data_IF_636619153487
#
_entry.id   IF_636619153487
#
_cell.length_a   1.000
_cell.length_b   1.000
_cell.length_c   1.000
_cell.angle_alpha   90.00
_cell.angle_beta   90.00
_cell.angle_gamma   90.00
#
_symmetry.space_group_name_H-M   'P 1'
#
loop_
_entity.id
_entity.type
_entity.pdbx_description
1 polymer ?
#
# COMPACT_ATOMS: atom_id res chain seq x y z
N UNK A 1 -23.62 -32.79 40.64
CA UNK A 1 -23.21 -32.83 38.78
C UNK A 1 -24.06 -31.96 38.41
N UNK A 2 -23.98 -31.19 38.60
CA UNK A 2 -24.20 -29.84 37.60
C UNK A 2 -22.70 -29.13 36.83
N UNK A 3 -23.01 -29.44 35.65
CA UNK A 3 -21.34 -29.01 34.72
C UNK A 3 -22.38 -27.12 34.21
N UNK A 4 -22.12 -26.78 34.22
CA UNK A 4 -21.78 -25.02 34.13
C UNK A 4 -21.67 -25.16 32.58
N UNK A 5 -22.92 -25.42 32.08
CA UNK A 5 -22.59 -24.75 30.31
C UNK A 5 -21.88 -23.01 30.54
N UNK A 6 -20.79 -23.06 29.98
CA UNK A 6 -19.98 -21.75 30.15
C UNK A 6 -20.52 -20.97 28.73
N UNK A 7 -21.79 -20.11 28.95
CA UNK A 7 -22.07 -19.70 27.05
C UNK A 7 -21.14 -19.18 26.45
N UNK A 8 -19.78 -18.71 26.81
CA UNK A 8 -18.67 -17.63 26.83
C UNK A 8 -18.11 -18.23 24.89
N UNK A 9 -18.19 -19.71 24.65
CA UNK A 9 -17.80 -19.94 23.36
C UNK A 9 -18.53 -20.44 22.11
N UNK A 10 -19.81 -20.00 22.18
CA UNK A 10 -20.41 -19.49 20.95
C UNK A 10 -20.47 -18.34 20.18
N UNK A 11 -19.49 -18.39 19.03
CA UNK A 11 -19.36 -17.24 18.20
C UNK A 11 -17.84 -16.49 17.84
N UNK A 12 -16.80 -17.84 17.68
CA UNK A 12 -15.16 -17.29 17.15
C UNK A 12 -15.86 -17.65 15.90
N UNK A 13 -16.33 -16.46 15.32
CA UNK A 13 -16.44 -15.43 13.63
C UNK A 13 -14.99 -15.97 13.73
N UNK A 14 -13.99 -16.10 12.87
CA UNK A 14 -12.77 -16.37 12.45
C UNK A 14 -12.39 -15.13 11.80
N UNK A 15 -12.55 -14.04 12.44
CA UNK A 15 -12.37 -12.60 11.61
C UNK A 15 -10.98 -12.54 10.93
N UNK A 16 -11.20 -12.73 9.56
CA UNK A 16 -9.36 -12.63 8.74
C UNK A 16 -8.71 -11.63 9.22
N UNK A 17 -8.80 -10.83 10.06
CA UNK A 17 -8.00 -9.34 10.43
C UNK A 17 -6.27 -9.92 10.33
N UNK A 18 -5.74 -11.37 10.34
CA UNK A 18 -4.47 -11.58 10.30
C UNK A 18 -4.26 -11.95 8.59
N UNK A 19 -4.97 -12.16 7.31
CA UNK A 19 -5.07 -12.34 6.13
C UNK A 19 -4.44 -11.07 5.14
N UNK A 20 -5.56 -10.20 6.04
CA UNK A 20 -5.15 -8.79 4.75
C UNK A 20 -4.12 -8.16 4.56
N UNK A 21 -2.82 -8.38 5.11
CA UNK A 21 -1.58 -7.95 4.80
C UNK A 21 -1.29 -8.52 3.60
N UNK A 22 -1.32 -10.30 3.47
CA UNK A 22 -1.27 -11.17 2.22
C UNK A 22 -1.83 -10.76 1.10
N UNK A 23 -3.45 -10.44 1.77
CA UNK A 23 -4.80 -10.16 0.80
C UNK A 23 -4.37 -8.86 0.32
N UNK A 24 -3.49 -8.30 0.64
CA UNK A 24 -3.56 -6.75 0.40
C UNK A 24 -2.18 -7.08 -0.84
N UNK A 25 -1.00 -7.45 -0.06
CA UNK A 25 0.16 -7.93 -1.22
C UNK A 25 -0.52 -9.06 -2.20
N UNK A 26 -0.95 -9.79 -2.24
CA UNK A 26 -2.06 -10.17 -3.16
C UNK A 26 -2.88 -9.57 -3.91
N UNK A 27 -3.87 -9.19 -3.37
CA UNK A 27 -4.39 -7.85 -4.03
C UNK A 27 -3.67 -6.99 -5.01
N UNK A 28 -2.89 -6.24 -4.47
CA UNK A 28 -1.81 -5.73 -5.40
C UNK A 28 -1.25 -6.70 -6.78
N UNK A 29 -0.51 -7.67 -6.48
CA UNK A 29 -0.19 -8.50 -6.84
C UNK A 29 -1.29 -8.96 -7.67
N UNK A 30 -2.89 -8.91 -7.47
CA UNK A 30 -3.88 -9.55 -8.44
C UNK A 30 -4.55 -8.17 -9.58
N UNK A 31 -4.25 -6.84 -8.72
CA UNK A 31 -4.55 -5.88 -9.23
C UNK A 31 -3.00 -5.46 -10.37
N UNK A 32 -1.53 -6.13 -10.51
CA UNK A 32 -0.77 -6.14 -11.45
C UNK A 32 -1.23 -7.16 -12.35
N UNK A 33 -1.33 -8.34 -12.26
CA UNK A 33 -1.81 -8.99 -12.90
C UNK A 33 -3.38 -8.74 -14.11
N UNK A 34 -3.97 -8.12 -13.04
CA UNK A 34 -5.53 -8.09 -13.56
C UNK A 34 -5.00 -6.62 -14.70
N UNK A 35 -4.36 -6.00 -14.57
CA UNK A 35 -3.61 -4.53 -15.30
C UNK A 35 -3.03 -5.41 -16.46
N UNK A 36 -1.89 -6.14 -16.23
CA UNK A 36 -1.57 -6.73 -17.54
C UNK A 36 -2.02 -8.12 -18.30
N UNK A 37 -3.39 -8.51 -17.77
CA UNK A 37 -4.32 -9.22 -18.54
C UNK A 37 -5.22 -8.34 -19.22
N UNK A 38 -5.82 -7.26 -19.09
CA UNK A 38 -6.74 -5.81 -19.37
C UNK A 38 -5.56 -5.43 -20.44
N UNK A 39 -4.79 -4.92 -20.36
CA UNK A 39 -3.57 -4.67 -21.69
C UNK A 39 -3.35 -5.19 -22.57
N UNK A 40 -3.19 -7.09 -21.90
CA UNK A 40 -3.06 -7.97 -22.98
C UNK A 40 -5.04 -8.22 -23.77
N UNK A 41 -5.65 -8.16 -22.63
CA UNK A 41 -6.82 -8.38 -23.74
C UNK A 41 -7.62 -6.95 -24.86
N UNK A 42 -7.21 -5.68 -24.38
CA UNK A 42 -7.41 -4.67 -24.81
C UNK A 42 -6.37 -4.84 -26.14
N UNK A 43 -5.32 -4.95 -26.11
CA UNK A 43 -4.49 -5.26 -27.55
C UNK A 43 -4.52 -6.31 -28.46
N UNK A 44 -5.41 -7.59 -27.59
CA UNK A 44 -5.86 -8.24 -28.34
C UNK A 44 -7.60 -7.63 -29.36
N UNK A 45 -7.71 -7.84 -28.92
CA UNK A 45 -9.29 -7.00 -29.27
C UNK A 45 -9.13 -5.70 -30.44
N UNK A 46 -8.22 -4.57 -30.23
CA UNK A 46 -8.01 -3.83 -31.01
C UNK A 46 -7.42 -4.96 -32.59
N UNK A 47 -7.06 -5.82 -32.68
CA UNK A 47 -6.81 -6.19 -33.76
C UNK A 47 -7.74 -6.60 -34.41
N UNK A 48 -8.62 -6.18 -35.67
CA UNK A 48 -9.55 -5.88 -35.82
C UNK A 48 -9.48 -7.24 -37.08
N UNK A 49 -8.75 -8.25 -37.02
CA UNK A 49 -8.75 -9.57 -37.54
C UNK A 49 -8.98 -10.65 -36.96
N UNK A 50 -8.87 -10.84 -35.09
CA UNK A 50 -9.55 -11.33 -34.43
C UNK A 50 -10.94 -11.20 -33.91
N UNK A 51 -11.41 -10.63 -34.21
CA UNK A 51 -13.14 -9.82 -33.17
C UNK A 51 -13.92 -10.50 -33.43
N UNK A 52 -13.95 -11.61 -34.81
CA UNK A 52 -15.37 -12.69 -35.09
C UNK A 52 -14.94 -13.70 -33.89
N UNK A 53 -13.82 -14.43 -34.65
CA UNK A 53 -13.54 -15.92 -34.41
C UNK A 53 -12.72 -15.91 -32.51
N UNK A 54 -12.36 -14.93 -31.73
CA UNK A 54 -12.22 -14.61 -30.49
C UNK A 54 -13.96 -14.58 -29.28
N UNK A 55 -14.24 -13.79 -30.03
CA UNK A 55 -15.54 -13.90 -29.54
C UNK A 55 -16.54 -15.16 -29.10
N UNK A 56 -16.25 -15.79 -30.37
CA UNK A 56 -17.39 -17.39 -30.40
C UNK A 56 -15.69 -18.12 -29.88
N UNK A 57 -14.94 -18.07 -29.95
CA UNK A 57 -13.73 -19.48 -28.99
C UNK A 57 -13.59 -18.83 -27.56
N UNK A 58 -13.60 -17.67 -26.97
CA UNK A 58 -14.17 -17.64 -26.09
C UNK A 58 -14.88 -18.02 -25.21
N UNK A 59 -15.97 -17.91 -25.41
CA UNK A 59 -17.67 -18.65 -25.02
C UNK A 59 -17.48 -19.99 -25.37
N UNK A 60 -16.21 -20.59 -25.60
CA UNK A 60 -16.67 -21.98 -25.66
C UNK A 60 -16.34 -23.15 -24.57
N UNK A 61 -17.32 -23.72 -24.09
CA UNK A 61 -17.37 -24.62 -22.61
C UNK A 61 -15.97 -25.44 -22.42
N UNK A 62 -15.20 -25.91 -23.39
CA UNK A 62 -13.95 -26.56 -23.17
C UNK A 62 -13.19 -25.20 -22.26
N UNK A 63 -12.86 -24.60 -22.76
CA UNK A 63 -11.67 -23.43 -21.91
C UNK A 63 -12.44 -23.15 -20.33
N UNK A 64 -13.24 -23.33 -20.38
CA UNK A 64 -14.22 -23.39 -18.58
C UNK A 64 -14.05 -23.77 -17.71
N UNK A 65 -13.88 -25.28 -18.97
CA UNK A 65 -13.47 -27.08 -18.10
C UNK A 65 -12.20 -26.55 -17.46
N UNK A 66 -10.97 -26.60 -18.28
CA UNK A 66 -9.69 -26.39 -17.56
C UNK A 66 -9.53 -24.98 -16.61
N UNK A 67 -10.25 -24.66 -16.04
CA UNK A 67 -10.28 -23.59 -14.83
C UNK A 67 -10.68 -23.70 -13.74
N UNK A 68 -9.80 -23.31 -12.76
CA UNK A 68 -9.86 -23.08 -11.41
C UNK A 68 -11.59 -22.95 -10.93
N UNK A 69 -12.16 -23.63 -9.90
CA UNK A 69 -13.57 -23.51 -9.61
C UNK A 69 -14.17 -21.71 -9.50
N UNK A 70 -12.94 -21.53 -8.55
CA UNK A 70 -13.64 -19.88 -8.19
C UNK A 70 -13.35 -19.03 -9.55
N UNK A 71 -12.46 -19.15 -10.47
CA UNK A 71 -12.42 -18.33 -11.63
C UNK A 71 -13.81 -18.78 -12.97
N UNK A 72 -14.18 -20.14 -12.73
CA UNK A 72 -15.26 -20.74 -13.46
C UNK A 72 -16.76 -19.66 -12.59
N UNK A 73 -16.75 -19.08 -11.52
CA UNK A 73 -17.95 -18.44 -11.26
C UNK A 73 -18.00 -16.87 -11.47
N UNK A 74 -16.80 -16.34 -10.36
CA UNK A 74 -16.58 -14.65 -10.54
C UNK A 74 -16.04 -14.57 -12.01
N UNK A 75 -14.96 -15.18 -12.32
CA UNK A 75 -14.31 -14.86 -13.45
C UNK A 75 -15.23 -15.00 -14.99
N UNK A 76 -16.42 -15.82 -15.18
CA UNK A 76 -16.18 -16.23 -16.47
C UNK A 76 -17.90 -15.48 -15.89
N UNK A 77 -18.49 -15.17 -15.16
CA UNK A 77 -19.80 -14.34 -14.85
C UNK A 77 -19.31 -13.13 -15.23
N UNK A 78 -18.43 -12.28 -14.15
CA UNK A 78 -17.92 -11.09 -14.73
C UNK A 78 -17.23 -10.70 -16.09
N UNK A 79 -16.37 -11.87 -16.54
CA UNK A 79 -16.12 -11.77 -17.71
C UNK A 79 -17.12 -11.61 -19.11
N UNK A 80 -17.93 -12.56 -18.99
CA UNK A 80 -18.92 -12.20 -19.68
C UNK A 80 -20.02 -11.23 -19.62
N UNK A 81 -20.50 -10.40 -18.30
CA UNK A 81 -21.25 -9.35 -18.15
C UNK A 81 -20.27 -8.08 -18.83
N UNK A 82 -18.63 -8.35 -18.96
CA UNK A 82 -17.65 -6.95 -19.21
C UNK A 82 -18.35 -7.29 -20.71
N UNK A 83 -18.27 -8.45 -21.30
CA UNK A 83 -18.49 -8.40 -22.77
C UNK A 83 -19.78 -8.14 -23.37
N UNK A 84 -20.67 -8.52 -22.64
CA UNK A 84 -22.09 -7.98 -22.77
C UNK A 84 -22.45 -6.87 -23.37
N UNK A 85 -22.11 -6.02 -21.67
CA UNK A 85 -22.07 -4.70 -21.71
C UNK A 85 -21.16 -3.85 -22.44
N UNK A 86 -19.90 -4.56 -23.03
CA UNK A 86 -18.84 -3.44 -23.65
C UNK A 86 -19.44 -3.63 -24.75
N UNK A 87 -20.14 -4.90 -25.77
CA UNK A 87 -20.65 -4.47 -27.11
C UNK A 87 -22.01 -3.88 -27.45
N UNK A 88 -21.96 -3.25 -26.67
CA UNK A 88 -23.61 -2.29 -26.36
C UNK A 88 -22.99 -0.99 -25.92
N UNK A 89 -22.39 -0.79 -25.15
CA UNK A 89 -21.79 0.68 -24.74
C UNK A 89 -20.51 0.89 -24.56
N UNK A 90 -19.90 0.95 -25.64
CA UNK A 90 -18.57 0.97 -25.39
C UNK A 90 -17.41 1.68 -24.49
N UNK A 91 -17.61 2.58 -24.67
CA UNK A 91 -17.40 3.18 -23.66
C UNK A 91 -17.16 3.73 -22.39
N UNK A 92 -18.50 3.93 -22.20
CA UNK A 92 -18.80 4.32 -20.15
C UNK A 92 -18.79 3.07 -19.65
N UNK A 93 -18.73 1.80 -19.84
CA UNK A 93 -18.88 -0.07 -19.48
C UNK A 93 -17.29 0.43 -18.61
N UNK A 94 -16.57 0.71 -19.92
CA UNK A 94 -15.00 0.44 -19.46
C UNK A 94 -14.38 1.05 -18.39
N UNK A 95 -14.88 1.97 -17.93
CA UNK A 95 -14.63 2.91 -17.05
C UNK A 95 -14.69 2.61 -15.47
N UNK A 96 -16.19 1.63 -15.19
CA UNK A 96 -16.64 1.73 -14.21
C UNK A 96 -16.19 0.06 -13.87
N UNK A 97 -15.91 -0.70 -14.46
CA UNK A 97 -15.13 -1.68 -14.89
C UNK A 97 -13.04 -1.91 -14.29
N UNK A 98 -12.46 -0.36 -14.37
CA UNK A 98 -11.24 0.00 -14.70
C UNK A 98 -10.63 -0.69 -13.18
N UNK A 99 -9.34 -0.90 -13.17
CA UNK A 99 -8.72 -1.59 -12.48
C UNK A 99 -8.67 -0.52 -10.88
N UNK A 100 -9.19 1.18 -11.52
CA UNK A 100 -9.02 1.93 -10.29
C UNK A 100 -10.13 1.49 -9.36
N UNK A 101 -11.30 1.45 -10.28
CA UNK A 101 -12.45 1.53 -9.26
C UNK A 101 -12.40 0.01 -8.60
N UNK A 102 -11.92 -0.93 -8.97
CA UNK A 102 -11.69 -2.32 -7.90
C UNK A 102 -11.09 -2.02 -6.70
N UNK A 103 -9.78 -1.25 -7.10
CA UNK A 103 -8.71 -0.73 -6.16
C UNK A 103 -9.39 0.16 -5.19
N UNK A 104 -10.26 0.95 -5.53
CA UNK A 104 -10.81 2.27 -4.60
C UNK A 104 -12.07 1.30 -3.97
N UNK A 105 -12.86 0.29 -4.37
CA UNK A 105 -13.76 -0.67 -3.75
C UNK A 105 -13.44 -1.40 -2.74
N UNK A 106 -11.65 -2.26 -2.83
CA UNK A 106 -11.64 -2.73 -2.19
C UNK A 106 -10.79 -2.39 -0.94
N UNK A 107 -9.82 -0.74 -1.19
CA UNK A 107 -9.46 -0.14 -0.51
C UNK A 107 -10.42 0.82 0.68
N UNK A 108 -11.94 0.48 0.11
CA UNK A 108 -12.71 1.17 1.11
C UNK A 108 -13.38 0.09 1.49
N UNK A 109 -13.63 -0.91 1.26
CA UNK A 109 -13.93 -1.78 2.24
C UNK A 109 -12.81 -2.27 3.17
N UNK A 110 -11.91 -2.45 2.93
CA UNK A 110 -10.41 -2.86 4.17
C UNK A 110 -10.81 -1.92 4.94
N UNK A 111 -10.83 -0.54 4.39
CA UNK A 111 -10.98 0.74 5.47
C UNK A 111 -11.99 0.60 6.38
N UNK A 112 -13.17 0.55 5.84
CA UNK A 112 -14.02 -0.09 6.57
C UNK A 112 -14.28 -1.30 7.60
N UNK A 113 -13.45 -1.90 7.01
CA UNK A 113 -13.40 -3.95 7.62
C UNK A 113 -12.26 -3.03 9.00
N UNK A 114 -11.57 -2.22 8.79
CA UNK A 114 -10.40 -2.06 9.90
C UNK A 114 -11.46 -0.87 10.50
N UNK A 115 -11.66 0.02 10.46
CA UNK A 115 -12.76 0.99 11.37
C UNK A 115 -13.27 0.24 12.12
N UNK A 116 -14.30 -0.94 11.41
CA UNK A 116 -14.74 -1.89 12.75
C UNK A 116 -14.05 -2.52 13.49
N UNK A 117 -13.19 -2.65 12.72
CA UNK A 117 -12.22 -3.70 13.58
C UNK A 117 -11.32 -2.64 15.23
N UNK A 118 -11.16 -1.60 14.35
CA UNK A 118 -10.61 -0.99 15.73
C UNK A 118 -11.83 -0.58 16.68
N UNK A 119 -13.30 -0.02 16.09
CA UNK A 119 -14.36 0.19 17.14
C UNK A 119 -14.46 -0.94 18.17
N UNK A 120 -14.50 -2.18 17.63
CA UNK A 120 -14.54 -3.15 19.20
C UNK A 120 -13.44 -3.46 19.23
N UNK A 121 -11.86 -3.10 18.97
CA UNK A 121 -10.55 -3.19 20.10
C UNK A 121 -10.80 -2.63 21.15
N UNK A 122 -11.23 -0.84 20.75
CA UNK A 122 -11.34 0.09 21.60
C UNK A 122 -12.28 -0.02 23.07
N UNK A 123 -13.74 -0.24 22.19
CA UNK A 123 -15.01 -0.12 23.06
C UNK A 123 -14.78 -1.17 24.96
N UNK A 124 -13.77 -1.83 24.91
CA UNK A 124 -13.97 -2.62 26.30
C UNK A 124 -13.13 -2.18 26.96
N UNK A 125 -11.82 -1.04 26.47
CA UNK A 125 -11.03 -0.03 27.08
C UNK A 125 -11.10 1.26 27.34
N UNK A 126 -12.77 1.88 26.74
CA UNK A 126 -13.38 3.35 27.16
C UNK A 126 -12.46 3.78 26.05
N UNK A 127 -12.01 3.07 25.12
CA UNK A 127 -11.39 4.37 24.13
C UNK A 127 -10.03 4.91 24.99
N UNK A 128 -8.97 3.74 25.24
CA UNK A 128 -7.97 4.06 25.79
C UNK A 128 -7.88 4.76 27.37
N UNK A 129 -8.73 4.11 27.84
CA UNK A 129 -8.93 4.95 29.50
C UNK A 129 -8.03 4.56 30.22
N UNK A 130 -6.93 5.42 30.73
CA UNK A 130 -5.95 4.76 32.10
C UNK A 130 -6.07 3.82 32.75
N UNK A 131 -7.53 3.68 33.94
CA UNK A 131 -8.09 2.88 35.08
C UNK A 131 -8.00 1.73 33.99
N UNK A 132 -9.02 1.58 32.82
CA UNK A 132 -9.68 0.30 32.18
C UNK A 132 -8.28 -0.21 31.25
N UNK A 133 -7.52 0.42 30.91
CA UNK A 133 -5.96 -0.37 30.71
C UNK A 133 -5.37 -1.09 31.47
N UNK A 134 -5.33 -0.48 32.84
CA UNK A 134 -4.56 -0.83 33.99
C UNK A 134 -5.65 -2.26 34.50
N UNK A 135 -6.58 -2.23 34.76
CA UNK A 135 -7.75 -3.28 34.84
C UNK A 135 -7.41 -4.61 33.80
N UNK A 136 -6.91 -4.54 32.46
CA UNK A 136 -7.16 -4.94 31.95
C UNK A 136 -5.53 -6.27 31.76
N UNK A 137 -4.77 -5.07 32.61
CA UNK A 137 -3.41 -5.78 32.67
C UNK A 137 -3.04 -6.46 34.21
N UNK A 138 -3.87 -5.93 34.92
CA UNK A 138 -4.12 -6.43 36.27
C UNK A 138 -4.25 -8.23 36.21
N UNK A 139 -4.85 -8.44 35.04
CA UNK A 139 -5.59 -9.70 34.96
C UNK A 139 -4.34 -10.82 34.55
N UNK A 140 -3.22 -10.07 33.95
CA UNK A 140 -2.15 -10.86 32.81
C UNK A 140 -1.38 -11.27 33.85
N UNK A 141 -0.78 -12.45 34.10
CA UNK A 141 0.39 -13.36 34.93
C UNK A 141 1.25 -13.15 33.96
N UNK A 142 2.35 -13.04 34.64
CA UNK A 142 3.97 -13.07 34.07
C UNK A 142 4.52 -11.53 33.32
N UNK A 143 4.06 -10.58 33.50
CA UNK A 143 4.58 -9.45 32.84
C UNK A 143 6.06 -9.22 33.26
N UNK A 144 6.51 -9.13 32.33
CA UNK A 144 8.17 -8.51 32.43
C UNK A 144 8.05 -6.93 33.06
N UNK A 145 9.12 -7.08 33.93
CA UNK A 145 9.56 -5.49 35.41
C UNK A 145 9.32 -4.65 34.35
N UNK A 146 9.78 -4.72 33.16
CA UNK A 146 10.23 -3.28 31.92
C UNK A 146 8.67 -2.94 31.67
N UNK A 147 7.96 -3.67 31.54
CA UNK A 147 6.45 -3.39 30.64
C UNK A 147 5.53 -2.40 32.00
N UNK A 148 5.71 -2.63 33.57
CA UNK A 148 5.26 -2.19 34.46
C UNK A 148 5.62 -0.74 34.01
N UNK A 149 7.06 -0.24 33.97
CA UNK A 149 7.26 1.09 33.45
C UNK A 149 6.81 1.68 32.53
N UNK A 150 6.28 1.00 31.18
CA UNK A 150 5.86 1.12 30.30
C UNK A 150 4.45 2.19 30.00
N UNK A 151 3.67 0.56 31.29
CA UNK A 151 2.56 0.74 31.40
C UNK A 151 2.20 1.90 32.29
N UNK A 152 3.06 2.55 33.41
CA UNK A 152 3.61 3.41 33.75
C UNK A 152 3.52 5.08 33.54
N UNK A 153 4.37 5.39 32.70
CA UNK A 153 4.67 5.57 31.64
C UNK A 153 3.35 6.37 30.30
N UNK A 154 2.73 5.43 29.93
CA UNK A 154 0.96 5.30 28.84
C UNK A 154 0.35 6.24 29.73
N UNK A 155 0.23 5.78 31.27
CA UNK A 155 -0.91 6.24 31.82
C UNK A 155 -1.26 7.26 32.52
N UNK A 156 0.01 8.56 32.76
CA UNK A 156 0.14 9.77 33.12
C UNK A 156 -0.87 10.69 32.43
N UNK A 157 -0.88 11.94 33.23
CA UNK A 157 -1.45 12.95 32.36
C UNK A 157 -0.63 13.71 31.53
N UNK A 158 0.54 13.05 30.86
CA UNK A 158 1.35 13.82 30.06
C UNK A 158 0.89 13.49 28.51
N UNK A 159 0.64 12.12 28.43
CA UNK A 159 -0.12 11.43 27.07
C UNK A 159 -1.50 12.03 26.41
N UNK A 160 -1.92 12.50 27.23
CA UNK A 160 -3.40 12.83 26.56
C UNK A 160 -3.33 13.24 25.47
N UNK A 161 -2.37 14.19 25.31
CA UNK A 161 -2.17 14.70 23.25
C UNK A 161 -1.59 13.07 22.78
N UNK A 162 -0.79 12.20 23.29
CA UNK A 162 -0.69 11.03 21.86
C UNK A 162 -1.78 10.27 21.97
N UNK A 163 -2.93 10.46 22.80
CA UNK A 163 -3.98 9.50 22.79
C UNK A 163 -5.06 9.98 21.57
N UNK A 164 -5.25 11.09 22.21
CA UNK A 164 -6.44 12.18 21.19
C UNK A 164 -5.89 11.86 20.25
N UNK A 165 -4.49 12.62 19.96
CA UNK A 165 -4.04 12.78 18.65
C UNK A 165 -4.05 11.27 17.40
N UNK A 166 -3.35 10.16 18.39
CA UNK A 166 -4.02 8.48 17.52
C UNK A 166 -5.45 8.65 17.29
N UNK A 167 -6.49 9.20 18.57
CA UNK A 167 -7.60 8.37 18.32
C UNK A 167 -8.67 9.25 17.22
N UNK A 168 -7.43 10.36 16.55
CA UNK A 168 -7.82 10.68 15.36
C UNK A 168 -7.43 10.86 14.14
N UNK A 169 -6.53 9.24 13.86
CA UNK A 169 -5.76 8.97 12.94
C UNK A 169 -7.04 7.77 12.16
N UNK A 170 -8.13 7.63 12.28
CA UNK A 170 -9.65 7.20 11.63
C UNK A 170 -9.73 8.54 10.78
N UNK A 171 -9.84 9.93 11.14
CA UNK A 171 -10.34 10.38 10.25
C UNK A 171 -9.43 11.31 9.43
N UNK A 172 -7.83 11.39 9.76
CA UNK A 172 -7.27 11.64 8.67
C UNK A 172 -7.61 10.25 7.65
N UNK A 173 -7.65 9.32 7.93
CA UNK A 173 -7.15 7.85 6.92
C UNK A 173 -8.51 8.40 5.69
N UNK A 174 -9.95 8.54 6.36
CA UNK A 174 -11.30 8.94 5.76
C UNK A 174 -11.16 9.98 4.79
N UNK A 175 -10.29 11.30 5.30
CA UNK A 175 -9.97 12.17 4.51
C UNK A 175 -9.21 12.14 3.60
N UNK A 176 -7.76 11.49 3.72
CA UNK A 176 -6.86 10.95 3.13
C UNK A 176 -7.58 10.21 1.40
N UNK A 177 -9.16 9.15 1.84
CA UNK A 177 -9.27 8.51 0.63
C UNK A 177 -10.44 9.08 -0.16
N UNK A 178 -10.76 10.23 0.92
CA UNK A 178 -12.01 11.14 0.26
C UNK A 178 -10.72 11.84 -1.47
N UNK A 179 -9.77 12.41 -0.69
CA UNK A 179 -9.27 13.62 -1.60
C UNK A 179 -8.62 12.65 -2.39
N UNK A 180 -7.86 11.79 -2.56
CA UNK A 180 -7.39 10.65 -3.13
C UNK A 180 -8.68 10.44 -4.44
N UNK A 181 -9.90 9.80 -3.93
CA UNK A 181 -10.65 9.18 -4.69
C UNK A 181 -11.60 10.67 -5.67
N UNK A 182 -11.87 11.20 -5.03
CA UNK A 182 -11.91 12.16 -5.63
C UNK A 182 -11.07 13.04 -6.81
N UNK A 183 -9.51 13.21 -6.46
CA UNK A 183 -8.60 13.38 -7.30
C UNK A 183 -8.94 12.70 -8.76
N UNK A 184 -8.73 11.01 -8.28
CA UNK A 184 -8.95 10.02 -9.44
C UNK A 184 -10.18 10.31 -10.11
N UNK A 185 -11.11 10.77 -9.71
CA UNK A 185 -12.52 10.91 -9.71
C UNK A 185 -12.40 12.30 -11.36
N UNK A 186 -11.96 13.52 -10.64
CA UNK A 186 -11.25 14.57 -11.60
C UNK A 186 -10.47 14.05 -13.14
N UNK A 187 -9.36 12.76 -12.93
CA UNK A 187 -8.35 12.54 -13.83
C UNK A 187 -10.09 11.54 -14.94
N UNK A 188 -10.55 10.74 -14.49
CA UNK A 188 -11.48 9.62 -15.14
C UNK A 188 -12.63 10.45 -15.84
N UNK A 189 -13.19 11.83 -14.94
CA UNK A 189 -14.40 12.62 -15.92
C UNK A 189 -13.85 13.57 -17.18
N UNK A 190 -12.06 13.57 -16.85
CA UNK A 190 -11.31 14.54 -17.56
C UNK A 190 -11.05 13.72 -19.47
N UNK A 191 -10.94 12.50 -18.99
CA UNK A 191 -10.61 11.13 -19.93
C UNK A 191 -12.23 11.02 -20.40
N UNK A 192 -13.42 10.97 -19.74
CA UNK A 192 -14.34 10.84 -20.39
C UNK A 192 -14.91 11.82 -21.55
N UNK A 193 -14.82 13.24 -21.16
CA UNK A 193 -15.36 14.35 -21.91
C UNK A 193 -14.37 14.13 -23.27
N UNK A 194 -12.77 13.69 -22.98
CA UNK A 194 -11.90 13.69 -24.05
C UNK A 194 -13.00 12.93 -25.01
N UNK A 195 -13.52 11.93 -24.72
CA UNK A 195 -13.97 10.62 -25.60
C UNK A 195 -12.77 9.51 -25.59
N UNK A 196 -11.80 9.45 -24.89
CA UNK A 196 -11.09 8.51 -24.84
C UNK A 196 -11.12 7.26 -23.77
N UNK A 197 -10.76 6.50 -24.46
CA UNK A 197 -10.12 5.20 -23.64
C UNK A 197 -8.88 5.42 -23.09
N UNK A 198 -8.98 4.61 -21.86
CA UNK A 198 -7.59 5.03 -21.04
C UNK A 198 -6.37 4.42 -21.66
N UNK A 199 -6.35 3.72 -22.43
CA UNK A 199 -5.44 3.56 -23.46
C UNK A 199 -4.71 4.55 -24.20
N UNK A 200 -5.81 5.53 -24.72
CA UNK A 200 -5.34 6.32 -25.70
C UNK A 200 -4.78 7.74 -24.14
N UNK A 201 -4.67 7.42 -22.88
CA UNK A 201 -4.36 8.71 -21.97
C UNK A 201 -3.47 7.89 -21.38
N UNK A 202 -2.51 7.52 -21.43
CA UNK A 202 -1.17 6.80 -20.45
C UNK A 202 -0.31 7.77 -19.71
N UNK A 203 -0.66 9.03 -19.84
CA UNK A 203 -0.41 9.80 -19.14
C UNK A 203 -1.12 9.75 -17.87
N UNK A 204 -2.85 10.44 -18.05
CA UNK A 204 -3.43 10.33 -16.63
C UNK A 204 -3.63 8.49 -16.51
N UNK A 205 -3.37 7.98 -17.07
CA UNK A 205 -3.45 6.30 -16.00
C UNK A 205 -2.44 6.47 -15.04
N UNK A 206 -1.09 6.51 -15.42
CA UNK A 206 0.58 6.89 -14.42
C UNK A 206 0.03 7.76 -13.50
N UNK A 207 -0.41 8.63 -13.99
CA UNK A 207 -0.67 9.92 -12.84
C UNK A 207 -1.60 8.84 -11.89
N UNK A 208 -2.74 8.66 -12.25
CA UNK A 208 -3.72 8.10 -10.87
C UNK A 208 -3.08 7.20 -9.91
N UNK A 209 -1.84 6.76 -10.85
CA UNK A 209 -1.31 5.42 -9.62
C UNK A 209 -0.98 6.20 -8.76
N UNK A 210 0.08 7.07 -9.33
CA UNK A 210 0.70 8.17 -8.54
C UNK A 210 -0.42 8.79 -7.10
N UNK A 211 -1.38 9.39 -7.45
CA UNK A 211 -2.80 10.21 -6.96
C UNK A 211 -2.79 9.22 -5.48
N UNK A 212 -3.22 7.70 -5.79
CA UNK A 212 -3.28 6.58 -5.02
C UNK A 212 -2.49 6.32 -3.96
N UNK A 213 -1.12 7.06 -3.80
CA UNK A 213 0.14 6.61 -3.24
C UNK A 213 0.01 7.19 -1.47
N UNK A 214 -0.64 8.31 -1.18
CA UNK A 214 -0.89 8.77 0.09
C UNK A 214 -2.44 7.76 0.50
N UNK A 215 -3.09 7.23 0.20
CA UNK A 215 -4.57 6.68 0.37
C UNK A 215 -3.69 5.37 0.97
N UNK A 216 -2.69 4.80 0.21
CA UNK A 216 -2.57 3.29 -0.03
C UNK A 216 -1.45 3.77 1.44
N UNK A 217 -0.44 4.60 1.81
CA UNK A 217 0.49 4.84 2.86
C UNK A 217 -0.11 5.11 3.95
N UNK A 218 -1.35 5.89 3.67
CA UNK A 218 -2.35 6.09 5.16
C UNK A 218 -3.24 5.19 6.16
N UNK A 219 -3.61 4.19 5.06
CA UNK A 219 -3.77 2.86 5.58
C UNK A 219 -3.16 1.97 6.02
N UNK A 220 -1.79 1.57 5.58
CA UNK A 220 -1.04 0.76 6.46
C UNK A 220 -0.23 1.88 7.52
N UNK A 221 -0.44 2.95 7.54
CA UNK A 221 -0.11 3.64 8.50
C UNK A 221 -1.03 3.60 9.72
N UNK A 222 -2.41 3.78 9.28
CA UNK A 222 -3.67 3.36 10.42
C UNK A 222 -3.94 1.68 10.68
N UNK A 223 -3.06 1.07 10.01
CA UNK A 223 -3.30 -0.39 10.56
C UNK A 223 -2.28 -0.56 11.38
N UNK A 224 -0.93 -0.11 11.52
CA UNK A 224 -0.04 0.30 12.42
C UNK A 224 -0.17 0.78 13.79
N UNK A 225 -0.97 1.98 13.35
CA UNK A 225 -1.51 2.52 14.88
C UNK A 225 -2.81 1.46 15.32
N UNK A 226 -3.05 0.90 14.94
CA UNK A 226 -3.94 -0.32 15.30
C UNK A 226 -3.45 -1.26 15.67
N UNK A 227 -2.29 -2.06 15.33
CA UNK A 227 -1.29 -2.71 16.06
C UNK A 227 -1.19 -2.00 17.58
N UNK A 228 -0.32 -0.84 17.37
CA UNK A 228 0.10 -0.09 18.24
C UNK A 228 -0.78 -0.66 20.06
N UNK A 229 -2.43 0.38 19.55
CA UNK A 229 -3.51 0.07 20.52
C UNK A 229 -3.68 -1.31 20.91
N UNK A 230 -3.37 -2.35 19.80
CA UNK A 230 -3.34 -4.05 20.33
C UNK A 230 -2.71 -3.81 21.53
N UNK A 231 -1.81 -3.64 21.01
CA UNK A 231 -0.51 -3.81 22.37
C UNK A 231 -0.76 -2.96 23.98
N UNK A 232 -1.13 -1.57 23.57
CA UNK A 232 -1.64 -0.95 24.57
C UNK A 232 -3.15 -1.40 25.76
N UNK A 233 -3.96 -1.86 24.94
CA UNK A 233 -5.44 -2.28 25.55
C UNK A 233 -5.08 -3.70 25.96
N UNK A 234 -3.92 -4.81 26.00
CA UNK A 234 -3.93 -6.03 26.36
C UNK A 234 -4.80 -6.88 25.23
N UNK A 235 -5.15 -6.44 23.91
CA UNK A 235 -5.74 -6.97 23.32
C UNK A 235 -6.02 -8.44 23.09
N UNK A 236 -7.49 -9.54 23.52
CA UNK A 236 -6.86 -11.18 22.92
C UNK A 236 -7.87 -11.43 21.63
N UNK A 237 -8.17 -10.28 21.16
CA UNK A 237 -9.46 -10.34 20.30
C UNK A 237 -9.11 -10.93 18.76
N UNK A 238 -9.67 -11.60 18.08
CA UNK A 238 -9.52 -12.38 16.95
C UNK A 238 -7.98 -13.59 17.03
N UNK A 239 -7.47 -13.64 15.90
CA UNK A 239 -6.40 -14.92 15.54
C UNK A 239 -5.40 -14.16 16.41
N UNK A 240 -4.76 -13.65 16.77
CA UNK A 240 -3.70 -12.39 18.05
C UNK A 240 -3.66 -13.18 19.07
N UNK A 241 -4.96 -13.68 19.96
CA UNK A 241 -5.38 -14.47 21.17
C UNK A 241 -4.59 -15.35 21.00
N UNK A 242 -4.13 -16.18 19.77
CA UNK A 242 -3.89 -17.61 19.98
C UNK A 242 -2.24 -17.65 19.41
N UNK A 243 -1.81 -16.62 19.56
CA UNK A 243 -0.26 -16.15 19.24
C UNK A 243 0.54 -16.84 20.31
N UNK A 244 1.19 -17.78 20.70
CA UNK A 244 2.38 -19.05 21.60
C UNK A 244 3.21 -18.50 21.66
N UNK A 245 4.30 -18.18 22.27
CA UNK A 245 5.75 -17.73 22.72
C UNK A 245 6.78 -19.57 21.97
N UNK A 246 7.62 -18.92 22.28
CA UNK A 246 8.43 -20.09 21.65
C UNK A 246 8.38 -21.40 22.77
N UNK A 247 7.38 -21.24 23.88
CA UNK A 247 7.81 -22.60 25.22
C UNK A 247 5.97 -23.10 24.50
N UNK A 248 5.33 -22.74 23.69
CA UNK A 248 4.03 -22.50 23.47
C UNK A 248 2.87 -22.06 24.67
N UNK A 249 3.07 -21.17 24.86
CA UNK A 249 3.19 -20.29 26.67
C UNK A 249 2.02 -18.87 25.25
N UNK A 250 0.42 -18.85 25.67
CA UNK A 250 0.00 -17.86 25.29
C UNK A 250 0.18 -16.22 25.94
N UNK A 251 1.74 -15.90 25.63
CA UNK A 251 2.11 -14.72 26.70
C UNK A 251 1.77 -13.15 26.40
N UNK A 252 1.55 -12.32 26.65
CA UNK A 252 1.51 -10.87 25.79
C UNK A 252 2.78 -10.77 25.28
N UNK A 253 3.99 -11.42 25.85
CA UNK A 253 5.70 -10.86 24.96
C UNK A 253 5.14 -11.28 23.70
N UNK A 254 4.49 -12.87 23.11
CA UNK A 254 4.76 -13.39 21.73
C UNK A 254 3.63 -12.29 21.47
N UNK A 255 2.51 -11.74 21.71
CA UNK A 255 1.65 -10.91 20.95
C UNK A 255 2.24 -9.42 20.67
N UNK A 256 3.21 -8.84 21.34
CA UNK A 256 4.03 -7.83 21.29
C UNK A 256 4.49 -7.71 19.87
N UNK A 257 5.66 -9.02 20.20
CA UNK A 257 6.64 -9.51 19.01
C UNK A 257 5.77 -9.23 17.56
N UNK A 258 4.56 -10.21 17.48
CA UNK A 258 3.63 -10.14 15.72
C UNK A 258 3.31 -8.70 15.98
N UNK A 259 2.72 -7.88 16.87
CA UNK A 259 2.40 -7.15 16.56
C UNK A 259 2.90 -5.77 15.89
N UNK A 260 4.66 -5.87 16.77
CA UNK A 260 5.47 -5.38 16.16
C UNK A 260 5.82 -5.41 14.52
N UNK A 261 6.32 -6.90 14.36
CA UNK A 261 6.29 -7.49 12.99
C UNK A 261 5.43 -7.01 12.35
N UNK A 262 3.79 -7.11 12.49
CA UNK A 262 3.24 -6.83 11.84
C UNK A 262 3.03 -5.01 11.52
N UNK A 263 3.83 -4.26 11.99
CA UNK A 263 3.44 -2.96 12.32
C UNK A 263 4.69 -2.58 11.25
N UNK A 264 5.62 -3.25 11.05
CA UNK A 264 7.08 -3.12 9.95
C UNK A 264 6.32 -3.44 8.82
N UNK A 265 6.17 -4.41 8.76
CA UNK A 265 5.47 -4.86 7.79
C UNK A 265 4.64 -4.08 6.75
N UNK A 266 3.65 -3.14 7.41
CA UNK A 266 2.65 -2.25 6.82
C UNK A 266 3.52 -1.37 6.43
N UNK A 267 4.34 -0.40 7.12
CA UNK A 267 5.35 0.33 5.90
C UNK A 267 5.96 -0.46 5.10
N UNK A 268 6.38 -1.46 5.02
CA UNK A 268 7.13 -2.16 4.15
C UNK A 268 6.19 -2.05 2.52
N UNK A 269 5.10 -2.25 3.04
CA UNK A 269 4.21 -2.43 1.81
C UNK A 269 3.87 -1.50 1.38
N UNK A 270 3.81 0.21 2.34
CA UNK A 270 3.54 1.15 1.80
C UNK A 270 4.63 1.32 0.35
N UNK A 271 5.89 0.98 1.12
CA UNK A 271 7.45 1.93 0.84
C UNK A 271 7.41 0.65 -1.16
N UNK A 272 6.84 -0.34 -0.77
CA UNK A 272 6.47 -0.99 -2.48
C UNK A 272 5.53 -0.31 -3.36
N UNK A 273 4.65 0.43 -2.68
CA UNK A 273 3.69 1.22 -3.50
C UNK A 273 4.04 2.37 -3.94
N UNK A 274 5.04 2.88 -2.71
CA UNK A 274 5.84 4.29 -3.08
C UNK A 274 7.02 4.32 -3.99
N UNK A 275 7.45 3.30 -4.17
CA UNK A 275 8.45 2.52 -5.03
C UNK A 275 7.84 2.14 -6.69
N UNK A 276 6.70 1.88 -7.02
CA UNK A 276 6.20 1.43 -7.73
C UNK A 276 5.33 3.07 -8.25
N UNK A 277 5.11 4.39 -7.56
CA UNK A 277 4.67 4.93 -7.93
C UNK A 277 5.58 6.14 -8.64
N UNK A 278 7.24 5.63 -7.59
CA UNK A 278 8.16 6.27 -8.05
C UNK A 278 8.66 5.89 -9.94
N UNK A 279 8.02 4.74 -9.93
CA UNK A 279 8.34 4.06 -11.18
C UNK A 279 7.47 5.19 -12.63
N UNK A 280 6.45 4.97 -12.24
CA UNK A 280 5.06 5.87 -13.01
C UNK A 280 5.36 7.21 -13.08
N UNK A 281 5.95 7.95 -12.13
CA UNK A 281 6.62 8.99 -12.23
C UNK A 281 7.80 9.27 -13.27
N UNK A 282 8.89 8.37 -12.97
CA UNK A 282 9.83 8.18 -13.89
C UNK A 282 9.56 8.18 -15.51
N UNK A 283 8.70 7.00 -16.17
CA UNK A 283 8.41 6.69 -17.40
C UNK A 283 7.34 7.83 -17.52
N UNK A 284 6.76 8.52 -16.97
CA UNK A 284 6.09 9.88 -17.32
C UNK A 284 7.20 11.16 -17.97
N UNK A 285 8.24 10.92 -16.93
CA UNK A 285 9.28 12.33 -17.11
C UNK A 285 10.10 11.88 -18.27
N UNK A 286 10.01 10.37 -18.63
CA UNK A 286 11.11 10.11 -19.57
C UNK A 286 10.20 10.07 -20.88
N UNK A 287 8.89 9.17 -20.98
CA UNK A 287 7.67 9.96 -21.92
C UNK A 287 7.66 10.99 -22.53
N UNK A 288 7.85 12.28 -21.35
CA UNK A 288 7.36 13.83 -22.08
C UNK A 288 8.88 14.09 -22.44
N UNK A 289 10.38 13.93 -22.10
CA UNK A 289 11.02 14.01 -22.83
C UNK A 289 11.47 13.30 -24.11
N UNK A 290 10.81 12.23 -24.29
CA UNK A 290 10.99 11.64 -25.67
C UNK A 290 9.89 12.32 -25.96
N UNK A 291 9.06 13.24 -26.20
CA UNK A 291 7.88 13.43 -26.87
C UNK A 291 8.89 15.08 -27.70
N UNK A 292 9.48 15.80 -26.51
CA UNK A 292 10.15 17.05 -26.71
C UNK A 292 11.43 16.62 -27.79
N UNK A 293 12.39 15.88 -27.59
CA UNK A 293 13.21 15.43 -28.37
C UNK A 293 13.46 14.98 -29.62
N UNK A 294 12.23 15.07 -30.41
CA UNK A 294 11.76 15.27 -31.75
C UNK A 294 12.65 16.86 -32.57
N UNK A 295 12.77 17.82 -31.93
CA UNK A 295 13.53 18.96 -32.48
C UNK A 295 14.40 18.87 -32.17
N UNK A 296 15.24 18.06 -31.58
CA UNK A 296 16.84 18.55 -30.99
C UNK A 296 17.55 17.58 -31.70
N UNK A 297 18.85 17.83 -31.49
CA UNK A 297 20.27 17.18 -32.54
C UNK A 297 20.35 15.78 -32.80
N UNK A 298 20.55 14.74 -33.36
CA UNK A 298 20.61 13.20 -33.11
C UNK A 298 21.85 13.18 -32.55
N UNK A 299 22.93 13.62 -32.23
CA UNK A 299 23.59 13.68 -30.70
C UNK A 299 23.13 13.75 -29.56
N UNK A 300 22.15 14.40 -29.37
CA UNK A 300 21.89 14.32 -28.05
C UNK A 300 20.98 13.00 -27.96
N UNK A 301 19.95 12.90 -28.62
CA UNK A 301 19.07 11.41 -28.58
C UNK A 301 19.93 10.18 -28.28
N UNK A 302 21.62 10.06 -28.60
CA UNK A 302 22.36 8.81 -28.04
C UNK A 302 22.66 8.73 -26.65
N UNK A 303 23.25 10.10 -26.17
CA UNK A 303 23.12 10.56 -24.57
C UNK A 303 21.82 10.16 -23.81
N UNK A 304 20.52 10.61 -24.30
CA UNK A 304 19.37 10.43 -23.94
C UNK A 304 19.14 9.16 -23.60
N UNK A 305 19.21 8.65 -24.76
CA UNK A 305 18.97 7.18 -24.69
C UNK A 305 19.50 6.57 -23.60
N UNK A 306 20.95 6.52 -23.23
CA UNK A 306 21.88 6.29 -22.32
C UNK A 306 21.15 6.47 -21.04
N UNK A 307 20.73 8.04 -20.79
CA UNK A 307 20.14 8.43 -19.33
C UNK A 307 19.16 7.64 -18.75
N UNK A 308 18.67 7.35 -20.17
CA UNK A 308 17.03 7.15 -19.80
C UNK A 308 17.25 5.47 -19.23
N UNK A 309 17.61 4.51 -20.10
CA UNK A 309 18.00 3.26 -19.54
C UNK A 309 18.88 3.11 -18.33
N UNK A 310 19.84 4.17 -17.79
CA UNK A 310 20.39 4.09 -16.54
C UNK A 310 19.31 4.94 -15.17
N UNK A 311 18.21 5.68 -15.77
CA UNK A 311 17.62 5.68 -14.38
C UNK A 311 16.07 4.85 -14.15
N UNK A 312 16.23 3.83 -15.68
CA UNK A 312 14.90 2.59 -15.69
C UNK A 312 15.61 2.12 -14.48
N UNK A 313 16.78 1.33 -15.00
CA UNK A 313 17.15 0.70 -14.32
C UNK A 313 17.99 0.67 -12.45
N UNK A 314 18.21 1.72 -12.35
CA UNK A 314 18.04 2.36 -10.73
C UNK A 314 16.49 2.39 -10.11
N UNK A 315 15.63 2.49 -11.04
CA UNK A 315 14.39 2.76 -10.48
C UNK A 315 13.67 0.96 -10.77
N UNK A 316 13.59 0.38 -11.56
CA UNK A 316 13.35 -1.05 -11.63
C UNK A 316 14.25 -1.98 -10.51
N UNK A 317 15.70 -1.55 -10.07
CA UNK A 317 16.32 -2.04 -9.05
C UNK A 317 15.78 -1.51 -7.56
N UNK A 318 15.34 -0.30 -7.43
CA UNK A 318 14.77 0.24 -6.17
C UNK A 318 13.19 -0.72 -5.92
N UNK A 319 12.56 -0.48 -6.80
CA UNK A 319 11.27 -1.65 -7.13
C UNK A 319 11.56 -2.93 -6.37
N UNK A 320 11.91 -3.44 -6.91
CA UNK A 320 12.61 -4.86 -7.36
C UNK A 320 13.30 -5.24 -5.09
N UNK A 321 13.75 -4.35 -4.96
CA UNK A 321 14.58 -4.20 -3.36
C UNK A 321 13.44 -4.39 -2.65
N UNK A 322 12.30 -3.28 -2.85
CA UNK A 322 10.88 -3.10 -1.57
C UNK A 322 9.99 -4.34 -1.74
N UNK A 323 10.05 -4.77 -2.68
CA UNK A 323 9.12 -5.91 -3.14
C UNK A 323 9.96 -7.10 -2.54
N UNK A 324 10.98 -7.64 -2.65
CA UNK A 324 11.86 -8.51 -2.32
C UNK A 324 11.54 -8.99 -0.74
N UNK A 325 12.05 -6.99 -0.28
CA UNK A 325 12.25 -7.22 1.35
C UNK A 325 10.71 -6.97 2.32
N UNK A 326 9.33 -6.62 1.06
CA UNK A 326 8.26 -6.78 1.34
C UNK A 326 8.09 -8.17 1.85
N UNK A 327 8.09 -9.01 0.50
CA UNK A 327 7.73 -10.21 0.75
C UNK A 327 8.36 -11.11 1.47
N UNK A 328 9.69 -11.09 1.86
CA UNK A 328 10.34 -11.76 2.86
C UNK A 328 9.99 -11.45 4.50
N UNK A 329 9.36 -10.37 4.62
CA UNK A 329 8.75 -10.04 5.98
C UNK A 329 7.21 -10.50 6.17
N UNK A 330 6.55 -10.28 4.93
CA UNK A 330 5.25 -11.20 4.90
C UNK A 330 5.20 -12.51 5.09
N UNK A 331 6.06 -13.11 4.57
CA UNK A 331 6.79 -14.49 4.34
C UNK A 331 6.72 -15.10 6.09
N UNK A 332 7.71 -14.85 6.40
CA UNK A 332 8.06 -14.81 8.20
C UNK A 332 6.86 -14.17 8.89
N UNK A 333 6.25 -13.47 8.74
CA UNK A 333 5.50 -12.98 9.67
C UNK A 333 4.39 -13.84 9.74
N UNK A 334 3.99 -14.05 8.25
CA UNK A 334 2.96 -15.20 8.35
C UNK A 334 3.42 -16.47 8.81
N UNK A 335 4.18 -16.96 8.59
CA UNK A 335 4.47 -18.15 9.33
C UNK A 335 4.61 -18.39 10.61
N UNK A 336 5.43 -17.62 11.45
CA UNK A 336 5.12 -17.06 12.76
C UNK A 336 3.70 -16.99 13.19
N UNK A 337 2.95 -16.17 13.02
CA UNK A 337 1.49 -16.44 13.05
C UNK A 337 0.60 -17.28 12.73
N UNK A 338 0.64 -18.17 11.68
CA UNK A 338 -0.20 -19.03 11.74
C UNK A 338 0.58 -20.98 11.83
N UNK A 339 1.60 -21.31 12.08
CA UNK A 339 2.03 -22.18 12.05
C UNK A 339 2.84 -22.36 13.17
N UNK A 340 2.72 -21.21 14.62
CA UNK A 340 3.03 -21.22 16.15
C UNK A 340 2.41 -22.58 16.61
N UNK A 341 3.68 -23.17 16.85
CA UNK A 341 3.25 -24.60 17.22
C UNK A 341 4.55 -25.41 17.65
N UNK A 342 4.83 -26.79 18.34
CA UNK A 342 5.98 -27.59 18.34
C UNK A 342 6.94 -27.28 17.02
N UNK A 343 6.72 -27.44 16.10
CA UNK A 343 7.45 -27.48 14.95
C UNK A 343 8.22 -26.12 14.10
N UNK A 344 7.93 -25.26 15.09
CA UNK A 344 8.50 -23.71 14.67
C UNK A 344 9.64 -23.16 15.37
N UNK A 345 10.27 -24.50 16.55
CA UNK A 345 10.89 -23.71 17.16
C UNK A 345 12.34 -23.90 16.65
N UNK A 346 12.79 -24.98 15.91
CA UNK A 346 13.72 -25.11 14.86
C UNK A 346 14.17 -23.73 13.56
N UNK A 347 12.52 -23.51 12.78
CA UNK A 347 12.51 -22.91 12.22
C UNK A 347 12.76 -21.71 12.64
N UNK A 348 12.33 -21.34 13.48
CA UNK A 348 12.18 -19.08 14.30
C UNK A 348 13.60 -19.08 14.47
N UNK A 349 14.42 -19.81 14.76
CA UNK A 349 15.69 -20.41 15.48
C UNK A 349 16.45 -19.29 14.07
N UNK A 350 16.20 -20.41 13.37
CA UNK A 350 17.30 -20.30 11.96
C UNK A 350 16.61 -18.99 11.44
N UNK A 351 15.39 -18.55 11.50
CA UNK A 351 15.17 -17.09 10.44
C UNK A 351 15.32 -16.25 11.57
N UNK A 352 15.48 -16.28 12.72
CA UNK A 352 15.89 -14.91 14.00
C UNK A 352 17.13 -14.58 13.49
N UNK A 353 18.03 -15.69 13.34
CA UNK A 353 19.98 -15.71 12.78
C UNK A 353 19.88 -15.25 11.66
N UNK A 354 18.71 -15.14 10.66
CA UNK A 354 19.15 -14.95 9.31
C UNK A 354 18.30 -13.22 8.87
N UNK A 355 17.15 -13.45 10.10
CA UNK A 355 16.36 -11.98 9.92
C UNK A 355 17.90 -10.97 10.22
N UNK A 356 17.83 -10.32 10.95
CA UNK A 356 18.82 -10.06 11.49
C UNK A 356 20.00 -9.37 10.67
N UNK A 357 20.44 -10.12 9.72
CA UNK A 357 21.71 -9.91 8.57
C UNK A 357 20.54 -9.91 7.49
N UNK A 358 19.61 -11.07 7.09
CA UNK A 358 19.00 -10.36 5.93
C UNK A 358 18.26 -8.77 6.04
N UNK A 359 17.96 -8.15 6.99
CA UNK A 359 17.88 -6.94 7.24
C UNK A 359 18.65 -5.87 7.03
N UNK A 360 19.31 -5.82 7.82
CA UNK A 360 21.11 -5.08 7.17
C UNK A 360 21.47 -4.96 6.06
N UNK A 361 20.95 -6.53 5.30
CA UNK A 361 21.55 -6.68 3.94
C UNK A 361 20.54 -5.76 2.58
N UNK A 362 19.46 -5.74 3.50
CA UNK A 362 17.79 -4.69 2.72
C UNK A 362 17.81 -3.39 2.82
N UNK A 363 18.44 -3.24 4.10
CA UNK A 363 18.56 -1.52 4.72
C UNK A 363 19.32 -1.03 3.40
N UNK A 364 20.94 -1.86 3.85
CA UNK A 364 22.17 -1.28 2.64
C UNK A 364 21.62 -1.67 1.12
N UNK A 365 20.85 -2.31 0.75
CA UNK A 365 20.24 -2.09 -0.84
C UNK A 365 19.43 -1.58 -1.11
N UNK A 366 18.34 -1.00 -0.51
CA UNK A 366 17.14 -0.20 -0.30
C UNK A 366 17.62 1.24 -0.45
N UNK A 367 18.77 1.48 0.73
CA UNK A 367 19.56 2.87 0.42
C UNK A 367 20.51 3.18 -0.67
N UNK A 368 21.25 2.09 -1.29
CA UNK A 368 22.10 2.17 -2.08
C UNK A 368 21.03 2.34 -3.68
N UNK A 369 20.07 2.05 -3.46
CA UNK A 369 19.03 1.71 -4.90
C UNK A 369 18.32 3.19 -4.93
N UNK A 370 17.90 3.40 -3.63
CA UNK A 370 17.16 4.98 -3.25
C UNK A 370 17.53 5.65 -3.51
N UNK A 371 19.14 6.09 -3.15
CA UNK A 371 20.11 7.08 -3.49
C UNK A 371 20.20 6.99 -5.08
N UNK A 372 20.52 5.98 -5.91
CA UNK A 372 21.04 5.57 -6.99
C UNK A 372 20.11 6.26 -8.18
N UNK A 373 18.51 5.71 -8.16
CA UNK A 373 17.36 6.05 -8.26
C UNK A 373 16.88 7.71 -8.42
N UNK A 374 17.26 8.39 -7.16
CA UNK A 374 17.20 9.79 -6.57
C UNK A 374 18.15 10.73 -7.37
N UNK A 375 19.39 10.04 -7.28
CA UNK A 375 20.53 11.12 -7.98
C UNK A 375 20.08 10.89 -9.64
N UNK A 376 19.54 9.90 -10.01
CA UNK A 376 19.25 9.46 -11.73
C UNK A 376 17.91 10.40 -12.07
N UNK A 377 17.25 10.21 -11.30
CA UNK A 377 16.15 11.25 -11.34
C UNK A 377 16.27 12.85 -11.42
N UNK A 378 16.99 13.39 -10.27
CA UNK A 378 17.39 15.04 -10.07
C UNK A 378 18.99 15.06 -11.39
N UNK A 379 19.43 13.86 -11.77
CA UNK A 379 20.20 14.46 -12.65
C UNK A 379 19.49 14.48 -14.30
N UNK A 380 18.50 14.03 -14.28
CA UNK A 380 17.59 14.19 -15.64
C UNK A 380 16.56 15.35 -15.56
N UNK A 381 16.49 15.93 -14.04
CA UNK A 381 15.65 17.32 -14.42
C UNK A 381 16.40 18.33 -14.55
N UNK A 382 17.78 18.36 -13.79
CA UNK A 382 18.51 19.51 -14.38
C UNK A 382 19.51 19.22 -15.73
N UNK A 383 19.08 17.93 -16.15
CA UNK A 383 19.55 18.04 -17.50
C UNK A 383 18.91 19.02 -18.78
N UNK A 384 17.45 18.30 -18.64
CA UNK A 384 15.74 18.73 -19.19
C UNK A 384 15.32 19.10 -18.74
N UNK A 385 15.66 20.44 -17.69
CA UNK A 385 14.90 21.46 -17.03
C UNK A 385 14.39 22.15 -18.20
N UNK A 386 14.67 22.38 -18.90
CA UNK A 386 13.58 23.07 -20.07
C UNK A 386 13.06 22.37 -20.88
N UNK A 387 13.23 20.95 -21.33
CA UNK A 387 12.16 19.95 -22.17
C UNK A 387 11.43 19.77 -20.74
N UNK A 388 11.43 19.63 -19.76
CA UNK A 388 9.75 19.51 -18.26
C UNK A 388 9.75 21.15 -18.19
N UNK A 389 9.69 22.01 -18.79
CA UNK A 389 8.96 23.23 -18.48
C UNK A 389 7.92 23.22 -17.94
N UNK A 390 7.17 22.83 -19.13
CA UNK A 390 5.46 22.43 -19.18
C UNK A 390 5.22 21.44 -18.01
N UNK A 391 5.42 20.29 -17.95
CA UNK A 391 5.73 19.49 -16.65
C UNK A 391 5.60 19.65 -15.66
N UNK A 392 6.87 21.07 -15.06
CA UNK A 392 6.47 21.45 -13.39
C UNK A 392 6.76 20.02 -12.80
N UNK A 393 8.36 19.75 -13.36
CA UNK A 393 8.55 18.28 -12.26
C UNK A 393 9.15 18.85 -11.00
N UNK A 394 9.13 19.92 -10.59
CA UNK A 394 9.52 20.05 -8.91
C UNK A 394 8.43 19.39 -8.13
N UNK A 395 6.86 19.74 -8.10
CA UNK A 395 6.07 20.29 -7.73
C UNK A 395 5.58 18.66 -7.58
N UNK A 396 5.19 17.90 -8.49
CA UNK A 396 5.70 16.64 -8.79
C UNK A 396 6.04 15.71 -8.42
N UNK A 397 7.60 15.48 -8.15
CA UNK A 397 8.38 14.82 -7.79
C UNK A 397 8.26 15.21 -6.51
N UNK A 398 8.00 16.37 -5.42
CA UNK A 398 8.44 16.54 -4.02
C UNK A 398 7.42 16.15 -4.11
N UNK A 399 5.57 16.00 -4.44
CA UNK A 399 4.57 15.36 -4.15
C UNK A 399 4.78 14.07 -3.93
N UNK A 400 5.38 13.38 -5.14
CA UNK A 400 5.73 11.96 -4.93
C UNK A 400 6.86 11.62 -3.43
N UNK A 401 7.67 11.98 -3.33
CA UNK A 401 8.88 11.83 -2.37
C UNK A 401 8.46 12.28 -1.15
N UNK A 402 7.52 13.52 -0.46
CA UNK A 402 7.83 13.40 0.74
C UNK A 402 7.42 13.15 1.95
N UNK A 403 6.92 11.83 1.26
CA UNK A 403 6.57 10.78 2.37
C UNK A 403 7.63 10.51 2.85
N UNK A 404 8.46 9.82 2.54
CA UNK A 404 9.80 9.27 2.41
C UNK A 404 10.95 10.09 3.31
N UNK A 405 11.02 11.25 2.86
CA UNK A 405 11.27 12.34 3.55
C UNK A 405 11.06 12.67 5.32
N UNK A 406 9.90 12.81 5.06
CA UNK A 406 8.83 12.75 6.05
C UNK A 406 9.05 12.05 7.03
N UNK A 407 9.26 10.49 6.70
CA UNK A 407 8.80 9.41 7.61
C UNK A 407 10.76 9.34 8.45
N UNK A 408 11.36 9.93 7.31
CA UNK A 408 12.98 9.64 7.32
C UNK A 408 13.60 11.05 8.83
N UNK A 409 12.53 12.25 8.63
CA UNK A 409 12.68 13.43 9.72
C UNK A 409 12.25 12.92 10.66
N UNK A 410 11.20 11.94 10.69
CA UNK A 410 9.96 11.90 12.16
C UNK A 410 10.90 10.40 12.87
N UNK A 411 11.91 9.59 11.98
CA UNK A 411 12.65 9.01 12.90
C UNK A 411 13.56 9.82 13.77
N UNK A 412 14.57 10.44 12.89
CA UNK A 412 15.45 11.55 13.23
C UNK A 412 14.44 12.31 14.59
N UNK A 413 13.46 12.97 14.22
CA UNK A 413 12.97 13.96 15.76
C UNK A 413 12.62 13.00 16.89
N UNK A 414 12.40 11.78 16.71
CA UNK A 414 11.55 10.56 17.81
C UNK A 414 13.38 10.40 18.70
N UNK A 415 14.37 10.51 18.13
CA UNK A 415 15.78 10.38 18.59
C UNK A 415 15.94 11.70 19.46
N UNK A 416 15.48 12.81 19.51
CA UNK A 416 15.33 14.09 20.02
C UNK A 416 15.08 14.42 21.00
N UNK A 417 15.25 14.78 22.45
CA UNK A 417 14.17 14.88 23.71
C UNK A 417 13.25 16.43 23.41
N UNK A 418 12.12 16.28 23.72
CA UNK A 418 11.43 14.77 24.44
C UNK A 418 11.07 13.80 24.24
N UNK A 419 11.27 14.15 22.73
CA UNK A 419 10.70 12.58 21.87
C UNK A 419 11.22 11.31 22.39
N UNK A 420 12.66 11.49 22.26
CA UNK A 420 13.41 10.49 22.98
C UNK A 420 13.38 9.81 24.20
N UNK A 421 12.23 10.59 24.67
CA UNK A 421 11.99 9.53 25.96
C UNK A 421 10.43 8.59 26.17
N UNK A 422 10.15 8.84 25.02
CA UNK A 422 8.75 7.89 24.61
C UNK A 422 9.16 6.58 24.71
N UNK A 423 8.58 5.42 25.37
CA UNK A 423 8.69 4.53 25.56
C UNK A 423 8.84 3.48 23.39
N UNK A 424 9.07 2.37 23.24
CA UNK A 424 9.13 2.31 21.97
C UNK A 424 7.53 1.86 21.35
N UNK A 425 6.83 1.67 22.59
CA UNK A 425 5.59 1.10 21.55
C UNK A 425 4.54 2.75 21.77
N UNK A 426 4.85 3.80 22.25
CA UNK A 426 4.72 5.42 22.32
C UNK A 426 5.30 6.10 21.32
N UNK A 427 6.51 5.86 20.55
CA UNK A 427 7.20 6.23 19.41
C UNK A 427 6.72 5.59 18.51
N UNK A 428 6.42 4.98 17.94
CA UNK A 428 5.88 3.88 17.01
C UNK A 428 4.37 4.48 16.92
N UNK A 429 3.30 4.27 17.96
CA UNK A 429 2.30 5.02 17.96
C UNK A 429 1.95 6.52 17.30
N UNK A 430 3.11 6.91 17.96
CA UNK A 430 3.15 8.78 17.71
C UNK A 430 3.75 8.71 15.96
N UNK A 431 4.58 7.94 15.85
CA UNK A 431 5.19 7.84 14.25
C UNK A 431 4.06 7.11 13.14
N UNK A 432 3.37 6.42 13.62
CA UNK A 432 1.85 6.12 12.57
C UNK A 432 0.71 6.90 12.46
N UNK A 433 0.61 8.02 13.82
CA UNK A 433 -0.28 8.67 13.50
C UNK A 433 -0.24 10.16 13.22
N UNK A 434 1.42 10.47 13.43
CA UNK A 434 2.04 11.67 12.20
C UNK A 434 1.81 11.13 10.87
N UNK A 435 2.22 10.54 10.59
CA UNK A 435 2.29 9.61 9.11
C UNK A 435 0.58 9.70 8.51
N UNK A 436 0.00 9.42 9.53
CA UNK A 436 -1.24 9.55 9.01
C UNK A 436 -2.23 10.85 8.49
N UNK A 437 -1.52 11.71 9.62
CA UNK A 437 -2.04 12.99 9.04
C UNK A 437 -1.11 13.43 7.90
N UNK A 438 0.06 13.35 7.37
CA UNK A 438 0.97 13.77 6.62
C UNK A 438 0.49 13.19 5.38
N UNK A 439 0.14 11.77 5.56
CA UNK A 439 -0.45 11.13 4.20
C UNK A 439 -1.43 12.54 3.33
N UNK A 440 -2.40 12.65 4.67
CA UNK A 440 -4.09 13.66 4.52
C UNK A 440 -3.23 14.86 3.56
N UNK A 441 -2.11 15.72 4.18
CA UNK A 441 -1.52 16.70 3.60
C UNK A 441 -0.91 16.35 2.13
N UNK A 442 -0.32 15.26 1.96
CA UNK A 442 0.37 14.90 0.65
C UNK A 442 -0.64 14.63 -0.15
N UNK A 443 -2.15 14.19 0.35
CA UNK A 443 -3.18 13.91 -0.92
C UNK A 443 -3.40 15.44 -1.22
N UNK A 444 -3.32 16.36 -0.64
CA UNK A 444 -3.81 17.65 -0.75
C UNK A 444 -2.30 18.27 -1.70
N UNK A 445 -1.47 18.30 -1.69
CA UNK A 445 -0.30 18.25 -2.63
C UNK A 445 -0.36 17.92 -3.84
N UNK A 446 -1.14 16.42 -3.77
CA UNK A 446 -0.93 15.53 -5.07
C UNK A 446 -2.35 16.30 -5.83
N UNK A 447 -3.51 16.81 -5.41
CA UNK A 447 -4.70 17.37 -6.07
C UNK A 447 -4.29 18.43 -6.81
N UNK A 448 -3.35 18.89 -5.69
CA UNK A 448 -2.77 20.83 -7.08
C UNK A 448 -1.56 20.37 -7.76
N UNK A 449 -0.49 19.35 -7.71
CA UNK A 449 0.41 19.13 -8.31
C UNK A 449 -0.05 18.29 -9.50
N UNK A 450 -1.24 17.55 -10.05
CA UNK A 450 -1.66 16.57 -10.70
C UNK A 450 -2.86 16.74 -11.43
N UNK A 451 -2.66 17.64 -11.54
CA UNK A 451 -4.35 18.21 -12.53
C UNK A 451 -4.41 18.06 -14.18
N UNK A 452 -5.37 17.29 -14.09
CA UNK A 452 -5.81 16.70 -15.35
C UNK A 452 -6.42 17.67 -16.68
N UNK A 453 -5.71 19.15 -16.06
CA UNK A 453 -6.44 19.63 -17.38
C UNK A 453 -4.83 20.34 -18.00
N UNK A 454 -3.50 20.11 -17.63
CA UNK A 454 -2.57 19.78 -17.82
C UNK A 454 -2.15 19.60 -19.51
N UNK A 455 -1.30 20.98 -20.03
CA UNK A 455 -1.11 20.46 -21.68
C UNK A 455 -0.30 19.52 -21.96
N UNK A 456 0.79 18.88 -20.99
CA UNK A 456 1.84 17.97 -21.20
C UNK A 456 0.86 16.35 -21.58
N UNK A 457 -0.62 16.40 -20.95
CA UNK A 457 -0.82 15.05 -21.23
C UNK A 457 -1.69 14.76 -22.53
N UNK A 458 -1.46 16.08 -23.21
CA UNK A 458 -1.93 15.49 -24.41
C UNK A 458 -0.72 15.70 -25.75
N UNK A 459 0.45 15.95 -25.47
CA UNK A 459 1.45 15.39 -25.75
C UNK A 459 1.88 13.84 -25.78
N UNK A 460 1.59 13.12 -24.52
CA UNK A 460 1.23 11.54 -25.02
C UNK A 460 0.52 10.98 -25.65
N UNK A 461 -0.47 11.58 -26.47
CA UNK A 461 -1.61 10.98 -27.20
C UNK A 461 -1.15 10.64 -28.48
N UNK A 462 -0.15 11.75 -29.04
CA UNK A 462 0.17 11.61 -30.11
C UNK A 462 0.87 10.47 -30.97
N UNK A 463 1.45 10.12 -30.56
CA UNK A 463 2.83 9.33 -30.89
C UNK A 463 2.22 7.94 -31.29
N UNK A 464 1.24 7.09 -31.00
CA UNK A 464 0.70 5.89 -31.60
C UNK A 464 -0.20 6.31 -32.76
N UNK A 465 -0.72 6.84 -33.06
CA UNK A 465 -1.19 6.81 -34.28
C UNK A 465 -1.01 7.11 -35.67
N UNK A 466 0.53 7.57 -35.52
CA UNK A 466 1.33 7.86 -36.88
C UNK A 466 2.50 6.79 -37.64
N UNK A 467 2.16 5.79 -36.56
CA UNK A 467 2.85 4.31 -36.86
C UNK A 467 2.72 3.20 -36.97
N UNK A 468 1.59 3.35 -37.57
CA UNK A 468 0.68 2.23 -38.33
C UNK A 468 0.46 2.83 -39.95
#
# INVERSE_FOLDING_TARGET
MALSHDPSVADTEHTPILCVAPLLALGLLILYIYRECFDWLERTLARDELRGDICESLLTPELAQASAPWYQFWGQRCLQFCIRKAVHHKEDVLLAFHYYTLMYVVCGYLICAELRSTYRLLQPTSWLEPLSIQEAFNNEKNLPEWWHQELRDLLPDGLHLLRFFSLSAPLFLLLTYGACFANTARHVYKMWTKGGVLRGNPGMDSSIMIIALPMISCMMAYRSVTRMWMICVNSKVGSLGYVEDFEGNKTWLARLVVCQNMYDTNFLLADVYESWALLHFADLALQIISASGNTLDERTTKLDKSLQTLTKQGIYLFNGTCFMEALYHLVTTSVEAYLGGDYTLSFNKIVYRIRSKVHFLFLGMGSVASTAAIGNVVTVELTFSESLMCFEPHMKFWSTKILLTLGFMQSLLLEIPPLSYLSVTEKDLFYASVLCAECFGVSLLLWRAWNPSEQWLDFLKEPIAKKS
#
